data_IF_009056479051
#
_entry.id   IF_009056479051
#
_cell.length_a   1.000
_cell.length_b   1.000
_cell.length_c   1.000
_cell.angle_alpha   90.00
_cell.angle_beta   90.00
_cell.angle_gamma   90.00
#
_symmetry.space_group_name_H-M   'P 1'
#
loop_
_entity.id
_entity.type
_entity.pdbx_description
1 polymer ?
#
# COMPACT_ATOMS: atom_id res chain seq x y z
N UNK A 1 -3.07 -33.29 -26.26
CA UNK A 1 -3.39 -31.88 -25.59
C UNK A 1 -2.76 -31.85 -24.05
N UNK A 2 -1.17 -31.84 -24.18
CA UNK A 2 -0.36 -31.69 -22.96
C UNK A 2 0.51 -30.62 -22.30
N UNK A 3 -0.44 -28.96 -22.93
CA UNK A 3 0.06 -28.06 -23.18
C UNK A 3 -0.40 -26.78 -21.78
N UNK A 4 -1.44 -27.39 -21.61
CA UNK A 4 -2.35 -26.58 -20.11
C UNK A 4 -1.93 -26.79 -18.99
N UNK A 5 -1.18 -27.91 -18.71
CA UNK A 5 -0.49 -27.92 -17.26
C UNK A 5 0.76 -27.95 -17.33
N UNK A 6 1.56 -27.30 -18.33
CA UNK A 6 2.64 -26.58 -18.67
C UNK A 6 2.72 -25.03 -18.31
N UNK A 7 1.72 -24.58 -18.57
CA UNK A 7 1.32 -22.94 -18.64
C UNK A 7 1.11 -22.46 -17.26
N UNK A 8 -0.41 -23.66 -17.18
CA UNK A 8 -0.61 -23.34 -14.94
C UNK A 8 0.71 -23.61 -14.75
N UNK A 9 2.11 -24.50 -14.88
CA UNK A 9 2.91 -25.02 -13.77
C UNK A 9 3.58 -23.58 -13.64
N UNK A 10 3.80 -22.83 -14.89
CA UNK A 10 4.25 -21.70 -15.27
C UNK A 10 3.99 -20.33 -14.34
N UNK A 11 2.67 -19.99 -14.20
CA UNK A 11 2.13 -19.07 -13.66
C UNK A 11 2.34 -19.33 -12.32
N UNK A 12 2.20 -20.77 -11.85
CA UNK A 12 2.46 -20.94 -10.58
C UNK A 12 3.86 -20.19 -9.88
N UNK A 13 4.69 -21.14 -11.19
CA UNK A 13 5.94 -20.47 -9.87
C UNK A 13 6.29 -19.03 -10.52
N UNK A 14 5.66 -18.46 -10.91
CA UNK A 14 5.55 -17.06 -11.21
C UNK A 14 4.89 -16.05 -10.47
N UNK A 15 3.48 -16.80 -10.02
CA UNK A 15 3.01 -15.77 -8.89
C UNK A 15 3.60 -15.86 -7.18
N UNK A 16 4.27 -16.95 -7.02
CA UNK A 16 4.89 -17.00 -5.94
C UNK A 16 6.29 -16.49 -5.93
N UNK A 17 6.83 -16.14 -6.98
CA UNK A 17 8.35 -14.54 -7.54
C UNK A 17 7.50 -13.82 -7.14
N UNK A 18 6.37 -13.55 -7.63
CA UNK A 18 6.07 -11.68 -7.54
C UNK A 18 5.25 -11.86 -6.43
N UNK A 19 4.58 -12.35 -5.35
CA UNK A 19 4.29 -12.10 -3.86
C UNK A 19 5.46 -12.04 -3.40
N UNK A 20 6.57 -12.83 -3.04
CA UNK A 20 7.80 -12.38 -2.57
C UNK A 20 8.52 -11.10 -2.87
N UNK A 21 8.43 -10.52 -3.89
CA UNK A 21 8.73 -9.47 -4.52
C UNK A 21 8.48 -8.63 -4.18
N UNK A 22 6.88 -8.60 -4.48
CA UNK A 22 6.00 -7.24 -3.72
C UNK A 22 6.35 -7.32 -1.98
N UNK A 23 6.37 -8.59 -1.22
CA UNK A 23 6.44 -8.54 0.16
C UNK A 23 8.02 -7.50 0.63
N UNK A 24 8.95 -8.26 -0.16
CA UNK A 24 10.44 -7.18 -0.01
C UNK A 24 10.09 -5.94 -0.59
N UNK A 25 9.97 -5.20 -1.41
CA UNK A 25 9.37 -3.78 -1.83
C UNK A 25 8.43 -3.38 -0.81
N UNK A 26 7.28 -3.87 -0.31
CA UNK A 26 6.51 -3.28 0.47
C UNK A 26 6.99 -3.30 2.20
N UNK A 27 7.93 -4.16 2.29
CA UNK A 27 9.15 -4.09 3.93
C UNK A 27 10.03 -2.93 3.14
N UNK A 28 10.64 -3.23 2.88
CA UNK A 28 11.88 -2.31 1.85
C UNK A 28 11.88 -0.66 2.04
N UNK A 29 10.37 -0.41 1.15
CA UNK A 29 9.63 0.70 1.73
C UNK A 29 9.06 1.43 2.84
N UNK A 30 8.51 0.64 3.53
CA UNK A 30 8.64 0.57 4.89
C UNK A 30 9.57 1.05 5.65
N UNK A 31 10.61 0.28 5.63
CA UNK A 31 12.07 0.99 6.04
C UNK A 31 12.42 1.89 5.79
N UNK A 32 12.29 2.63 4.41
CA UNK A 32 13.38 3.69 3.79
C UNK A 32 12.26 5.16 4.08
N UNK A 33 11.01 4.96 3.77
CA UNK A 33 10.13 5.85 3.78
C UNK A 33 10.56 7.02 5.08
N UNK A 34 10.61 6.35 6.25
CA UNK A 34 10.85 6.36 8.25
C UNK A 34 12.01 7.90 7.40
N UNK A 35 13.21 7.38 7.25
CA UNK A 35 14.12 8.20 7.02
C UNK A 35 13.89 9.32 5.96
N UNK A 36 13.61 8.99 4.97
CA UNK A 36 13.28 10.18 3.76
C UNK A 36 12.11 11.43 3.94
N UNK A 37 11.34 10.56 5.02
CA UNK A 37 10.22 11.63 5.65
C UNK A 37 11.10 12.76 6.37
N UNK A 38 11.50 12.17 6.97
CA UNK A 38 12.57 12.97 8.20
C UNK A 38 13.36 13.79 7.49
N UNK A 39 14.24 13.42 6.73
CA UNK A 39 15.02 14.06 5.69
C UNK A 39 14.07 15.05 4.64
N UNK A 40 12.75 14.84 4.42
CA UNK A 40 12.28 16.00 3.69
C UNK A 40 11.31 16.54 4.94
N UNK A 41 11.13 16.44 6.12
CA UNK A 41 10.78 17.51 6.48
C UNK A 41 11.90 18.60 7.69
N UNK A 42 12.65 18.09 7.48
CA UNK A 42 14.25 19.15 8.18
C UNK A 42 14.00 19.70 7.04
N UNK A 43 13.97 19.52 6.00
CA UNK A 43 14.15 20.18 4.83
C UNK A 43 13.11 21.62 4.76
N UNK A 44 12.14 21.24 4.55
CA UNK A 44 11.06 22.08 4.71
C UNK A 44 10.33 22.63 6.22
N UNK A 45 11.39 23.50 6.46
CA UNK A 45 10.94 23.96 7.68
C UNK A 45 9.64 24.89 7.73
N UNK A 46 8.59 24.06 8.19
CA UNK A 46 7.06 24.08 8.45
C UNK A 46 6.73 24.90 9.98
N UNK A 47 5.42 24.72 10.55
CA UNK A 47 5.06 24.93 11.84
C UNK A 47 5.90 23.36 12.30
N UNK A 48 6.26 23.80 13.96
CA UNK A 48 6.10 22.51 14.59
C UNK A 48 5.08 21.40 14.88
N UNK A 49 3.89 21.95 14.63
CA UNK A 49 2.87 20.95 14.30
C UNK A 49 2.62 20.11 13.32
N UNK A 50 3.51 20.70 12.32
CA UNK A 50 3.76 19.92 10.77
C UNK A 50 4.56 19.00 10.88
N UNK A 51 5.58 19.16 11.36
CA UNK A 51 6.58 18.31 11.64
C UNK A 51 5.84 16.94 12.70
N UNK A 52 5.03 17.32 13.85
CA UNK A 52 5.20 16.35 14.55
C UNK A 52 3.56 15.51 13.81
N UNK A 53 2.97 16.04 12.90
CA UNK A 53 1.83 15.30 11.96
C UNK A 53 2.88 15.02 10.94
N UNK A 54 3.93 15.07 10.47
CA UNK A 54 4.40 14.35 9.14
C UNK A 54 5.04 13.19 9.47
N UNK A 55 5.69 13.50 10.75
CA UNK A 55 6.23 12.35 11.34
C UNK A 55 5.21 11.22 11.82
N UNK A 56 4.13 11.66 12.40
CA UNK A 56 3.24 10.75 12.83
C UNK A 56 2.45 10.04 11.39
N UNK A 57 2.48 10.58 10.43
CA UNK A 57 1.86 10.12 9.62
C UNK A 57 2.76 9.18 8.50
N UNK A 58 4.26 9.51 8.49
CA UNK A 58 5.18 8.95 8.01
C UNK A 58 5.19 7.62 8.64
N UNK A 59 5.25 7.16 9.91
CA UNK A 59 5.24 6.19 10.97
C UNK A 59 3.39 5.47 10.84
N UNK A 60 2.61 6.18 10.19
CA UNK A 60 1.50 5.15 9.48
C UNK A 60 1.59 4.37 8.91
N UNK A 61 2.34 5.40 7.70
CA UNK A 61 2.35 4.92 6.13
C UNK A 61 3.29 3.83 6.52
N UNK A 62 4.44 3.26 6.62
CA UNK A 62 5.33 2.75 7.24
C UNK A 62 4.93 1.17 8.13
N UNK A 63 4.37 1.77 8.90
CA UNK A 63 3.19 0.48 9.60
C UNK A 63 2.27 -0.33 8.60
N UNK A 64 1.52 0.71 7.59
CA UNK A 64 0.44 -0.17 6.60
C UNK A 64 1.15 -0.58 5.57
N UNK A 65 2.29 0.09 4.75
CA UNK A 65 3.65 -1.08 4.17
C UNK A 65 3.83 -2.25 4.57
N UNK A 66 4.58 -2.65 5.50
CA UNK A 66 4.78 -3.53 6.54
C UNK A 66 3.57 -4.49 6.49
N UNK A 67 2.39 -4.00 6.94
CA UNK A 67 0.88 -5.20 6.80
C UNK A 67 0.65 -5.15 5.67
N UNK A 68 0.60 -4.70 4.63
CA UNK A 68 0.51 -4.42 3.55
C UNK A 68 1.64 -6.11 2.41
N UNK A 69 2.89 -6.10 2.75
CA UNK A 69 3.97 -7.03 2.28
C UNK A 69 3.12 -8.31 3.47
N UNK A 70 2.92 -8.25 4.36
CA UNK A 70 2.62 -9.43 5.53
C UNK A 70 1.00 -10.01 5.15
N UNK A 71 0.09 -9.41 4.09
CA UNK A 71 -1.01 -9.20 3.57
C UNK A 71 -0.97 -10.25 2.05
N UNK A 72 0.05 -9.64 1.56
CA UNK A 72 0.49 -10.23 0.02
C UNK A 72 0.69 -11.63 0.53
N UNK A 73 1.66 -11.87 1.22
CA UNK A 73 2.30 -13.73 1.87
C UNK A 73 0.80 -14.35 1.78
N UNK A 74 0.05 -13.79 3.18
CA UNK A 74 -0.98 -14.36 3.21
C UNK A 74 -2.25 -15.04 1.84
N UNK A 75 -2.06 -13.82 1.51
CA UNK A 75 -3.45 -14.37 -0.12
C UNK A 75 -2.39 -15.28 -1.06
N UNK A 76 -1.26 -15.15 -1.12
CA UNK A 76 -0.24 -16.35 -1.55
C UNK A 76 -0.64 -17.56 -1.17
N UNK A 77 -0.23 -17.81 0.38
CA UNK A 77 -0.70 -18.89 0.78
C UNK A 77 -1.33 -19.30 0.71
N UNK A 78 -2.73 -18.52 1.04
CA UNK A 78 -3.85 -19.48 1.10
C UNK A 78 -4.78 -19.70 0.02
N UNK A 79 -3.60 -19.54 -1.35
CA UNK A 79 -4.47 -19.81 -2.70
C UNK A 79 -5.82 -19.61 -2.96
N UNK A 80 -6.17 -18.11 -2.71
CA UNK A 80 -7.70 -17.95 -3.13
C UNK A 80 -8.30 -17.84 -4.27
N UNK A 81 -9.43 -18.38 -4.91
CA UNK A 81 -9.85 -18.31 -6.20
C UNK A 81 -10.67 -16.54 -6.22
N UNK A 82 -10.14 -16.53 -7.66
CA UNK A 82 -10.30 -14.67 -7.39
C UNK A 82 -11.72 -13.99 -7.57
N UNK A 83 -12.42 -15.48 -7.18
CA UNK A 83 -14.11 -14.92 -6.95
C UNK A 83 -13.91 -14.35 -5.56
N UNK A 84 -13.22 -14.93 -4.74
CA UNK A 84 -13.23 -14.77 -2.90
C UNK A 84 -12.64 -13.77 -3.11
N UNK A 85 -12.07 -12.89 -4.01
CA UNK A 85 -10.43 -11.45 -3.88
C UNK A 85 -11.88 -10.33 -4.05
N UNK A 86 -13.16 -10.30 -4.19
CA UNK A 86 -14.13 -9.16 -4.95
C UNK A 86 -13.46 -8.08 -3.91
N UNK A 87 -13.52 -8.09 -2.63
CA UNK A 87 -13.10 -6.97 -1.77
C UNK A 87 -11.56 -6.27 -1.90
N UNK A 88 -10.74 -7.01 -2.41
CA UNK A 88 -9.28 -6.97 -2.63
C UNK A 88 -9.06 -5.88 -3.99
N UNK A 89 -10.17 -6.34 -5.30
CA UNK A 89 -10.37 -5.33 -5.95
C UNK A 89 -10.88 -4.12 -6.40
N UNK A 90 -12.72 -4.18 -5.43
CA UNK A 90 -12.82 -3.05 -4.84
C UNK A 90 -12.13 -2.41 -3.76
N UNK A 91 -10.98 -2.85 -3.36
CA UNK A 91 -9.58 -2.09 -2.11
C UNK A 91 -9.12 -1.33 -3.42
N UNK A 92 -8.70 -2.07 -4.42
CA UNK A 92 -8.19 -1.69 -5.58
C UNK A 92 -8.41 -0.15 -6.56
N UNK A 93 -9.39 -0.35 -6.52
CA UNK A 93 -10.19 0.84 -7.31
C UNK A 93 -10.61 1.78 -6.53
N UNK A 94 -10.72 1.25 -5.41
CA UNK A 94 -10.83 2.47 -4.09
C UNK A 94 -9.95 3.27 -3.91
N UNK A 95 -8.89 2.48 -3.92
CA UNK A 95 -7.65 3.11 -4.31
C UNK A 95 -7.09 4.02 -4.85
N UNK A 96 -7.18 3.56 -6.05
CA UNK A 96 -6.63 4.39 -7.43
C UNK A 96 -7.83 5.68 -7.23
N UNK A 97 -8.97 5.86 -6.80
CA UNK A 97 -9.78 6.69 -6.23
C UNK A 97 -9.54 7.66 -5.47
N UNK A 98 -8.76 7.29 -4.12
CA UNK A 98 -8.18 7.93 -3.65
C UNK A 98 -7.03 8.54 -3.96
N UNK A 99 -6.22 7.85 -4.71
CA UNK A 99 -4.73 9.08 -5.19
C UNK A 99 -5.27 9.84 -6.44
N UNK A 100 -6.28 9.49 -7.11
CA UNK A 100 -6.69 10.73 -8.26
C UNK A 100 -7.23 11.36 -7.42
N UNK A 101 -8.28 11.48 -6.34
CA UNK A 101 -8.71 12.76 -6.17
C UNK A 101 -7.68 13.51 -4.91
N UNK A 102 -6.90 12.07 -4.50
CA UNK A 102 -6.18 12.87 -3.28
C UNK A 102 -4.51 14.02 -4.25
N UNK A 103 -4.49 13.28 -5.28
CA UNK A 103 -3.79 14.20 -6.09
C UNK A 103 -4.01 15.48 -6.43
N UNK A 104 -5.45 15.46 -6.85
CA UNK A 104 -6.03 16.73 -7.17
C UNK A 104 -6.20 18.01 -6.13
N UNK A 105 -6.58 17.66 -5.07
CA UNK A 105 -6.66 18.41 -4.19
C UNK A 105 -5.52 18.63 -3.25
N UNK A 106 -4.29 17.40 -3.49
CA UNK A 106 -2.75 18.73 -3.25
C UNK A 106 -2.36 18.99 -4.02
N UNK A 107 -2.70 19.22 -5.36
CA UNK A 107 -2.48 20.40 -6.57
C UNK A 107 -3.28 21.36 -6.26
N UNK A 108 -4.46 21.68 -5.61
CA UNK A 108 -5.15 22.80 -5.43
C UNK A 108 -4.99 23.66 -4.27
N UNK A 109 -4.05 23.16 -3.31
CA UNK A 109 -3.82 23.42 -2.11
C UNK A 109 -2.76 24.68 -2.07
N UNK A 110 -2.55 25.02 -3.41
CA UNK A 110 -1.74 25.96 -3.38
C UNK A 110 -0.28 26.23 -2.29
N UNK A 111 0.03 25.43 -1.73
CA UNK A 111 0.67 25.63 -0.23
C UNK A 111 2.24 25.33 -0.32
N UNK A 112 2.44 25.87 1.06
CA UNK A 112 4.08 25.54 1.16
C UNK A 112 4.65 24.51 1.04
N UNK A 113 5.87 24.17 0.35
CA UNK A 113 6.47 22.51 0.13
C UNK A 113 6.17 21.95 1.31
N UNK A 114 6.55 22.12 2.49
CA UNK A 114 6.27 21.37 3.63
C UNK A 114 4.03 20.90 3.63
N UNK A 115 3.15 21.53 3.49
CA UNK A 115 2.29 21.20 3.32
C UNK A 115 1.91 20.05 2.13
N UNK A 116 2.23 19.93 0.73
CA UNK A 116 2.82 19.50 0.15
C UNK A 116 3.25 18.31 0.07
N UNK A 117 3.97 18.40 1.18
CA UNK A 117 4.98 16.96 1.52
C UNK A 117 3.61 16.35 2.22
N UNK A 118 3.23 17.03 3.08
CA UNK A 118 2.18 16.35 4.12
C UNK A 118 1.16 15.73 3.33
N UNK A 119 0.64 16.51 2.40
CA UNK A 119 -0.49 16.04 1.71
C UNK A 119 -0.01 14.92 0.91
N UNK A 120 0.69 14.92 0.18
CA UNK A 120 1.39 13.09 -0.32
C UNK A 120 1.37 11.93 1.12
N UNK A 121 2.33 12.35 2.04
CA UNK A 121 1.91 11.33 2.76
C UNK A 121 0.34 11.00 3.26
N UNK A 122 -0.34 11.95 3.64
CA UNK A 122 -1.67 11.83 4.43
C UNK A 122 -2.03 10.73 2.70
N UNK A 123 -2.17 11.28 1.48
CA UNK A 123 -3.10 10.35 0.61
C UNK A 123 -2.29 9.53 0.26
N UNK A 124 -0.93 9.05 0.19
CA UNK A 124 -0.23 8.01 -0.16
C UNK A 124 -1.19 6.69 1.43
N UNK A 125 -0.91 7.15 2.54
CA UNK A 125 -1.08 6.40 3.57
C UNK A 125 -2.98 6.42 3.76
N UNK A 126 -3.93 6.80 3.44
CA UNK A 126 -5.03 6.38 2.84
C UNK A 126 -5.34 5.35 1.83
N UNK A 127 -4.52 5.94 0.91
CA UNK A 127 -4.53 4.23 -0.59
C UNK A 127 -4.13 3.46 0.17
N UNK A 128 -2.90 3.63 0.91
CA UNK A 128 -2.11 2.19 1.88
C UNK A 128 -3.58 1.59 2.38
N UNK A 129 -3.79 2.33 3.51
CA UNK A 129 -5.13 1.86 4.50
C UNK A 129 -6.49 1.21 3.62
N UNK A 130 -6.86 1.73 2.63
CA UNK A 130 -8.10 1.10 1.66
C UNK A 130 -7.52 -0.24 1.18
N UNK A 131 -6.07 -0.06 0.84
CA UNK A 131 -6.04 -1.82 0.09
C UNK A 131 -5.49 -2.74 1.34
N UNK A 132 -4.88 -2.35 2.37
CA UNK A 132 -4.78 -2.65 3.25
C UNK A 132 -6.12 -3.43 4.13
N UNK A 133 -7.31 -2.63 3.73
CA UNK A 133 -8.52 -2.94 4.27
C UNK A 133 -9.10 -4.08 3.36
N UNK A 134 -9.07 -3.99 1.95
CA UNK A 134 -9.83 -4.81 0.97
C UNK A 134 -8.78 -5.96 1.19
N UNK A 135 -7.66 -6.08 1.67
CA UNK A 135 -6.87 -7.54 1.76
C UNK A 135 -7.24 -8.20 2.79
N UNK A 136 -7.48 -7.62 3.84
CA UNK A 136 -7.69 -8.08 5.86
C UNK A 136 -9.44 -8.72 5.37
N UNK A 137 -9.66 -7.71 4.73
CA UNK A 137 -11.47 -8.12 4.18
C UNK A 137 -11.35 -9.75 3.77
N UNK A 138 -10.65 -9.88 2.78
CA UNK A 138 -10.58 -10.77 2.11
C UNK A 138 -10.28 -11.92 2.54
N UNK A 139 -8.85 -12.02 3.43
CA UNK A 139 -8.32 -12.97 4.18
C UNK A 139 -9.24 -13.19 5.60
N UNK A 140 -9.92 -12.43 6.12
CA UNK A 140 -11.11 -12.65 6.71
C UNK A 140 -12.24 -13.79 6.54
N UNK A 141 -13.11 -13.12 5.58
CA UNK A 141 -13.52 -13.99 4.96
C UNK A 141 -13.31 -15.24 4.98
N UNK A 142 -12.30 -15.42 4.15
CA UNK A 142 -11.57 -17.02 3.56
C UNK A 142 -11.35 -17.71 4.99
N UNK A 143 -11.09 -16.79 6.27
CA UNK A 143 -10.50 -18.15 7.29
C UNK A 143 -11.39 -18.33 8.33
N UNK A 144 -13.19 -17.47 7.31
CA UNK A 144 -14.40 -18.18 8.00
C UNK A 144 -15.09 -19.12 7.38
N UNK A 145 -14.51 -19.32 6.07
CA UNK A 145 -15.12 -20.63 5.22
C UNK A 145 -14.28 -21.70 5.29
#
# INVERSE_FOLDING_TARGET
>A
MRFLPSVLRRQLSGAEFDAKLGQWVCCLAGVVILPLSVVALVRHPGSRSDFFVGLGVAFVLALLLLMLGMLVRRIDLLKLPARARWAEYLGDLACLGVMIGGIRFVATLGGSPAQVTLGILVVGSLSLAVLVFGMLTTVARALRT
#
